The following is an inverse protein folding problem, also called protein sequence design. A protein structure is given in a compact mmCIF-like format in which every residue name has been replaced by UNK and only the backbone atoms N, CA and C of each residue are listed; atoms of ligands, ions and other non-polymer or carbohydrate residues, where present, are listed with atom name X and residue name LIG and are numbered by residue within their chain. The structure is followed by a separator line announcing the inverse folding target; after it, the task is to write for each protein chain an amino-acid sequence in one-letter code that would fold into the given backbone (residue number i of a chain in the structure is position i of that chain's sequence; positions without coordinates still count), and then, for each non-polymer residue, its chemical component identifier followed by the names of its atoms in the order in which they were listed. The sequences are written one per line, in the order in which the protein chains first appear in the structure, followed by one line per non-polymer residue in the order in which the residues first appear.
data_IF_023010622106
#
_entry.id   IF_023010622106
#
_cell.length_a   1.000
_cell.length_b   1.000
_cell.length_c   1.000
_cell.angle_alpha   90.00
_cell.angle_beta   90.00
_cell.angle_gamma   90.00
#
_symmetry.space_group_name_H-M   'P 1'
#
loop_
_entity.id
_entity.type
_entity.pdbx_description
1 polymer ?
#
# COMPACT_ATOMS: atom_id res chain seq x y z
N UNK A 1 22.19 -4.62 -5.07
CA UNK A 1 21.80 -3.19 -4.43
C UNK A 1 21.66 -2.15 -5.77
N UNK A 2 22.19 -1.84 -6.81
CA UNK A 2 22.50 -0.75 -8.05
C UNK A 2 20.79 -1.47 -8.68
N UNK A 3 20.15 -2.94 -8.76
CA UNK A 3 18.99 -3.23 -9.35
C UNK A 3 17.78 -2.89 -8.71
N UNK A 4 18.07 -2.92 -7.21
CA UNK A 4 16.93 -2.22 -6.41
C UNK A 4 17.22 -1.06 -6.60
N UNK A 5 17.53 0.04 -6.46
CA UNK A 5 17.50 1.35 -6.52
C UNK A 5 17.01 1.41 -8.23
N UNK A 6 17.27 0.90 -8.84
CA UNK A 6 16.83 1.06 -10.10
C UNK A 6 15.35 0.72 -10.39
N UNK A 7 14.91 -0.17 -9.38
CA UNK A 7 13.16 -0.56 -9.29
C UNK A 7 12.80 0.69 -8.48
N UNK A 8 13.31 1.16 -7.54
CA UNK A 8 13.03 2.12 -7.01
C UNK A 8 12.76 3.44 -7.68
N UNK A 9 13.58 3.70 -8.32
CA UNK A 9 13.28 4.40 -9.16
C UNK A 9 12.23 4.59 -10.17
N UNK A 10 12.17 3.29 -10.72
CA UNK A 10 11.12 3.29 -11.78
C UNK A 10 9.72 3.04 -11.11
N UNK A 11 9.72 2.73 -9.97
CA UNK A 11 8.58 3.42 -8.95
C UNK A 11 7.95 4.40 -8.81
N UNK A 12 9.29 5.50 -8.38
CA UNK A 12 9.02 6.89 -8.77
C UNK A 12 8.57 7.40 -9.64
N UNK A 13 9.06 6.95 -10.77
CA UNK A 13 8.99 7.71 -12.07
C UNK A 13 7.59 7.37 -12.49
N UNK A 14 6.87 6.57 -12.23
CA UNK A 14 5.88 5.95 -12.22
C UNK A 14 4.67 6.89 -11.16
N UNK A 15 5.52 7.10 -10.82
CA UNK A 15 4.43 7.99 -9.45
C UNK A 15 4.13 9.17 -10.16
N UNK A 16 5.48 9.66 -10.32
CA UNK A 16 5.03 11.05 -11.42
C UNK A 16 4.58 11.06 -12.60
N UNK A 17 4.53 10.10 -13.56
CA UNK A 17 3.89 9.41 -14.38
C UNK A 17 2.58 10.24 -14.28
N UNK A 18 1.92 9.69 -13.18
CA UNK A 18 0.32 9.14 -13.14
C UNK A 18 0.10 10.82 -12.40
N UNK A 19 0.88 11.45 -11.73
CA UNK A 19 0.37 12.66 -10.77
C UNK A 19 1.41 14.03 -11.38
N UNK A 20 1.67 14.25 -12.81
CA UNK A 20 2.98 14.87 -13.35
C UNK A 20 3.64 15.55 -12.38
N UNK A 21 4.92 16.14 -13.44
CA UNK A 21 5.93 16.67 -12.01
C UNK A 21 5.95 17.86 -11.69
N UNK A 22 5.53 18.44 -10.29
CA UNK A 22 5.95 19.69 -9.56
C UNK A 22 6.90 20.15 -9.72
N UNK A 23 7.14 20.84 -11.17
CA UNK A 23 8.06 22.17 -10.79
C UNK A 23 8.15 22.99 -10.08
N UNK A 24 7.11 23.30 -9.61
CA UNK A 24 6.43 24.52 -8.46
C UNK A 24 6.71 24.10 -7.25
N UNK A 25 8.10 24.14 -6.55
CA UNK A 25 8.48 23.64 -5.57
C UNK A 25 7.38 23.64 -3.98
N UNK A 26 6.78 25.46 -4.14
CA UNK A 26 6.12 26.03 -3.49
C UNK A 26 4.40 25.18 -2.90
N UNK A 27 4.32 24.54 -4.31
CA UNK A 27 3.12 23.78 -3.86
C UNK A 27 2.72 22.07 -3.24
N UNK A 28 4.12 21.79 -2.96
CA UNK A 28 4.24 20.59 -2.18
C UNK A 28 4.23 20.68 -0.53
N UNK A 29 4.41 22.24 -0.23
CA UNK A 29 4.21 22.75 1.01
C UNK A 29 3.04 23.09 1.65
N UNK A 30 2.21 24.24 0.43
CA UNK A 30 1.30 24.50 0.52
C UNK A 30 0.24 23.81 1.01
N UNK A 31 -0.84 24.34 1.80
CA UNK A 31 -1.86 23.64 2.55
C UNK A 31 -2.71 23.27 0.94
N UNK A 32 -2.18 22.85 0.20
CA UNK A 32 -2.85 22.26 -1.29
C UNK A 32 -3.90 21.14 -1.00
N UNK A 33 -5.04 21.26 -1.47
CA UNK A 33 -6.13 20.20 -1.44
C UNK A 33 -6.53 19.81 -2.35
N UNK A 34 -6.95 18.65 -2.84
CA UNK A 34 -7.42 17.88 -3.90
C UNK A 34 -8.84 17.71 -3.28
N UNK A 35 -9.68 18.10 -4.55
CA UNK A 35 -11.27 18.15 -4.45
C UNK A 35 -11.59 17.38 -5.36
N UNK A 36 -12.46 16.33 -4.98
CA UNK A 36 -12.60 15.22 -5.43
C UNK A 36 -14.42 15.16 -5.33
N UNK A 37 -14.57 15.25 -6.63
CA UNK A 37 -16.10 15.50 -7.32
C UNK A 37 -16.85 14.12 -6.97
N UNK A 38 -17.72 13.63 -5.85
CA UNK A 38 -18.55 12.14 -6.22
C UNK A 38 -19.26 12.48 -5.76
N UNK A 39 -20.25 12.28 -6.89
CA UNK A 39 -22.00 12.23 -6.55
C UNK A 39 -22.57 13.68 -6.54
N UNK A 40 -21.94 14.82 -6.99
CA UNK A 40 -22.55 16.11 -6.31
C UNK A 40 -21.84 16.69 -5.40
N UNK A 41 -21.04 15.66 -4.63
CA UNK A 41 -20.46 16.11 -3.26
C UNK A 41 -18.80 16.35 -3.71
N UNK A 42 -18.34 17.61 -3.03
CA UNK A 42 -16.81 17.81 -2.92
C UNK A 42 -16.17 17.05 -2.09
N UNK A 43 -15.30 16.21 -2.06
CA UNK A 43 -14.39 15.71 -0.64
C UNK A 43 -13.15 16.41 -0.81
N UNK A 44 -12.46 17.39 -0.07
CA UNK A 44 -11.83 18.02 0.07
C UNK A 44 -10.67 17.17 0.96
N UNK A 45 -9.41 16.45 0.03
CA UNK A 45 -8.09 15.92 1.00
C UNK A 45 -7.36 16.62 0.67
N UNK A 46 -6.00 17.05 1.52
CA UNK A 46 -5.52 17.42 2.14
C UNK A 46 -4.23 16.21 0.76
N UNK A 47 -3.74 17.16 0.05
CA UNK A 47 -2.91 16.41 -1.46
C UNK A 47 -1.98 15.52 -0.89
N UNK A 48 -1.41 16.06 0.74
CA UNK A 48 -0.01 15.20 0.85
C UNK A 48 -0.36 13.67 1.70
N UNK A 49 -1.95 13.46 1.91
CA UNK A 49 -2.69 12.01 2.17
C UNK A 49 -2.53 11.42 1.15
N UNK A 50 -3.32 11.98 -0.26
CA UNK A 50 -3.70 11.37 -1.58
C UNK A 50 -2.51 10.98 -1.94
N UNK A 51 -1.41 11.76 -1.92
CA UNK A 51 -0.08 11.31 -2.58
C UNK A 51 0.67 10.12 -1.80
N UNK A 52 0.32 9.99 -0.16
CA UNK A 52 1.34 8.99 0.70
C UNK A 52 0.05 7.64 -0.01
N UNK A 53 -1.02 7.91 -0.18
CA UNK A 53 -1.66 6.73 -0.76
C UNK A 53 -1.39 5.81 -1.66
N UNK A 54 -1.43 7.13 -2.85
CA UNK A 54 -0.68 6.48 -4.21
C UNK A 54 0.43 5.71 -4.30
N UNK A 55 1.28 6.65 -3.44
CA UNK A 55 2.80 6.01 -3.26
C UNK A 55 2.70 4.46 -2.84
N UNK A 56 2.18 4.40 -1.80
CA UNK A 56 1.79 3.11 -0.84
C UNK A 56 1.25 2.72 -1.39
N UNK A 57 0.48 2.60 -2.22
CA UNK A 57 -0.25 1.25 -3.23
C UNK A 57 0.78 1.25 -4.13
N UNK A 58 1.78 2.12 -4.94
CA UNK A 58 1.97 1.69 -6.19
C UNK A 58 3.43 0.62 -5.58
N UNK A 59 3.88 1.15 -4.31
CA UNK A 59 5.01 0.28 -3.87
C UNK A 59 4.24 -0.92 -3.25
N UNK A 60 3.77 -0.96 -2.89
CA UNK A 60 3.07 -2.19 -2.04
C UNK A 60 2.75 -3.36 -3.53
N UNK A 61 1.89 -2.91 -4.87
CA UNK A 61 1.82 -3.70 -6.10
C UNK A 61 2.58 -3.89 -6.58
N UNK A 62 3.83 -2.88 -7.15
CA UNK A 62 5.18 -3.65 -7.58
C UNK A 62 5.97 -4.13 -6.91
N UNK A 63 6.03 -4.36 -5.54
CA UNK A 63 6.51 -4.78 -4.80
C UNK A 63 5.82 -6.53 -4.66
N UNK A 64 4.84 -6.11 -4.73
CA UNK A 64 3.74 -7.91 -4.73
C UNK A 64 4.09 -8.61 -6.61
N UNK A 65 4.03 -7.95 -7.61
CA UNK A 65 4.31 -8.81 -8.61
C UNK A 65 5.66 -8.80 -8.92
N UNK A 66 6.78 -8.22 -8.56
CA UNK A 66 7.95 -8.46 -8.04
C UNK A 66 8.85 -9.83 -7.37
N UNK A 67 7.84 -10.08 -6.30
CA UNK A 67 8.59 -11.17 -5.29
C UNK A 67 7.31 -12.64 -5.85
N UNK A 68 6.43 -12.47 -6.39
CA UNK A 68 5.85 -13.08 -7.08
C UNK A 68 6.59 -13.72 -8.36
N UNK A 69 7.07 -12.55 -9.46
CA UNK A 69 8.08 -13.28 -10.55
C UNK A 69 9.14 -13.55 -9.97
N UNK A 70 10.13 -13.56 -9.34
CA UNK A 70 10.80 -14.07 -8.33
C UNK A 70 10.55 -15.36 -7.57
N UNK A 71 9.61 -15.60 -7.55
CA UNK A 71 9.08 -16.67 -6.65
C UNK A 71 9.92 -16.59 -4.98
N UNK A 72 9.53 -15.18 -5.00
CA UNK A 72 9.99 -14.75 -3.47
C UNK A 72 11.89 -15.54 -3.43
N UNK A 73 12.41 -15.04 -3.73
CA UNK A 73 13.98 -15.69 -3.91
C UNK A 73 14.86 -14.62 -3.58
N UNK A 74 14.08 -13.30 -3.88
CA UNK A 74 14.75 -12.08 -3.31
C UNK A 74 14.21 -11.70 -2.11
N UNK A 75 15.38 -12.16 -1.02
CA UNK A 75 14.83 -11.66 0.76
C UNK A 75 14.23 -9.99 0.39
N UNK A 76 15.23 -9.01 -0.04
CA UNK A 76 15.49 -8.02 0.05
C UNK A 76 14.02 -7.10 -0.45
N UNK A 77 13.88 -7.87 -1.85
CA UNK A 77 12.26 -7.44 -2.45
C UNK A 77 11.02 -8.10 -1.08
N UNK A 78 10.93 -9.35 -0.37
CA UNK A 78 10.16 -9.90 0.27
C UNK A 78 10.10 -8.86 2.13
N UNK A 79 11.37 -8.46 2.18
CA UNK A 79 11.24 -7.41 3.60
C UNK A 79 10.58 -6.30 3.04
N UNK A 80 10.78 -5.46 1.97
CA UNK A 80 10.23 -4.39 1.51
C UNK A 80 8.83 -4.51 1.21
N UNK A 81 8.46 -5.52 0.66
CA UNK A 81 7.18 -6.05 0.54
C UNK A 81 6.38 -6.02 1.94
N UNK A 82 6.41 -6.78 2.65
CA UNK A 82 6.05 -6.74 3.88
C UNK A 82 5.90 -5.72 4.84
N UNK A 83 7.02 -4.95 4.64
CA UNK A 83 7.03 -3.71 5.67
C UNK A 83 6.11 -2.55 4.70
N UNK A 84 6.01 -2.37 3.23
CA UNK A 84 5.14 -1.57 2.75
C UNK A 84 3.82 -1.64 2.84
N UNK A 85 3.20 -3.17 2.77
CA UNK A 85 1.85 -3.56 2.61
C UNK A 85 1.79 -4.17 4.32
N UNK A 86 2.10 -3.89 5.07
CA UNK A 86 1.77 -3.82 6.36
C UNK A 86 1.64 -1.86 6.93
N UNK A 87 2.55 -1.13 6.67
CA UNK A 87 2.37 0.38 6.60
C UNK A 87 0.50 0.60 5.48
N UNK A 88 0.84 -0.21 4.61
CA UNK A 88 -0.59 0.05 3.71
C UNK A 88 -2.06 -0.02 4.73
N UNK A 89 -1.38 -1.51 5.27
CA UNK A 89 -3.02 -1.88 6.38
C UNK A 89 -2.91 -1.13 7.17
N UNK A 90 -2.52 -0.74 8.10
CA UNK A 90 -2.40 0.30 9.19
C UNK A 90 -3.41 1.81 8.73
N UNK A 91 -2.58 2.12 7.27
CA UNK A 91 -3.54 3.02 7.15
C UNK A 91 -4.89 2.71 6.37
N UNK A 92 -5.26 1.34 5.77
CA UNK A 92 -6.66 1.61 5.33
C UNK A 92 -7.56 1.39 6.65
N UNK A 93 -6.71 0.73 7.58
CA UNK A 93 -7.63 0.46 9.14
C UNK A 93 -8.28 1.92 9.74
N UNK A 94 -7.13 2.71 9.46
CA UNK A 94 -7.93 3.82 9.75
C UNK A 94 -8.01 5.11 9.29
N UNK A 95 -8.30 4.85 7.85
CA UNK A 95 -9.34 5.26 6.99
C UNK A 95 -10.78 5.09 7.12
N UNK A 96 -10.77 3.61 7.17
CA UNK A 96 -11.92 2.76 7.09
C UNK A 96 -12.89 3.49 8.86
N UNK A 97 -11.49 3.65 9.43
CA UNK A 97 -11.88 3.67 10.94
C UNK A 97 -12.61 5.86 11.11
N UNK A 98 -11.61 6.68 10.34
CA UNK A 98 -11.92 7.61 10.11
C UNK A 98 -13.35 7.80 9.08
N UNK A 99 -13.25 7.46 7.90
CA UNK A 99 -14.88 7.14 7.36
C UNK A 99 -16.14 6.72 8.29
N UNK A 100 -15.99 5.94 8.82
CA UNK A 100 -16.86 5.12 9.59
C UNK A 100 -17.48 6.25 11.26
N UNK A 101 -16.58 6.92 11.56
CA UNK A 101 -16.88 8.12 12.72
C UNK A 101 -17.52 9.25 11.46
N UNK A 102 -17.26 9.96 10.79
CA UNK A 102 -17.35 10.90 9.84
C UNK A 102 -18.73 10.36 9.04
N UNK A 103 -18.87 8.99 8.98
CA UNK A 103 -20.41 8.67 8.54
C UNK A 103 -21.31 8.29 9.20
N UNK A 104 -20.96 8.07 10.46
CA UNK A 104 -21.71 7.88 12.03
C UNK A 104 -22.92 9.33 12.01
N UNK A 105 -21.96 10.63 11.88
CA UNK A 105 -22.14 11.69 11.71
C UNK A 105 -23.54 12.08 10.96
N UNK A 106 -22.66 11.72 9.38
CA UNK A 106 -23.89 11.83 8.13
C UNK A 106 -24.79 10.73 8.25
N UNK A 107 -25.15 10.12 8.86
CA UNK A 107 -26.19 8.83 9.02
C UNK A 107 -26.98 9.30 9.77
N UNK A 108 -27.27 10.76 10.72
CA UNK A 108 -28.14 10.98 11.52
C UNK A 108 -28.94 11.83 10.43
N UNK A 109 -28.35 12.49 9.04
CA UNK A 109 -28.66 13.41 8.03
C UNK A 109 -28.89 12.62 7.03
N UNK A 110 -29.50 11.07 6.59
CA UNK A 110 -30.17 10.61 5.59
C UNK A 110 -29.42 9.97 4.29
N UNK A 111 -28.18 9.96 4.43
CA UNK A 111 -27.24 9.47 3.12
C UNK A 111 -27.31 7.88 3.60
N UNK A 112 -28.31 7.08 2.47
CA UNK A 112 -27.94 5.64 2.53
C UNK A 112 -26.33 5.63 2.15
N UNK A 113 -25.28 4.97 2.65
CA UNK A 113 -24.11 4.59 2.66
C UNK A 113 -23.91 3.24 1.48
N UNK A 114 -23.41 3.26 0.53
CA UNK A 114 -23.21 2.07 -0.29
C UNK A 114 -22.29 1.02 0.57
N UNK A 115 -22.97 -0.02 0.94
CA UNK A 115 -22.68 -1.22 1.67
C UNK A 115 -21.51 -1.92 0.63
N UNK A 116 -21.83 -1.69 -0.81
CA UNK A 116 -20.47 -2.36 -1.69
C UNK A 116 -19.13 -1.43 -1.11
N UNK A 117 -19.30 -0.36 -1.33
CA UNK A 117 -18.25 0.33 -0.99
C UNK A 117 -17.23 -0.59 0.35
N UNK A 118 -18.28 -0.23 1.73
CA UNK A 118 -17.45 -0.99 2.82
C UNK A 118 -17.09 -2.04 2.53
N UNK A 119 -18.03 -3.44 2.11
CA UNK A 119 -17.32 -4.39 1.66
C UNK A 119 -16.00 -4.45 0.89
N UNK A 120 -16.06 -3.66 -0.28
CA UNK A 120 -15.29 -3.34 -0.90
C UNK A 120 -13.68 -3.40 -0.18
N UNK A 121 -13.47 -2.29 0.65
CA UNK A 121 -12.45 -1.61 1.35
C UNK A 121 -12.30 -2.55 2.12
N UNK A 122 -13.42 -3.68 3.21
CA UNK A 122 -12.95 -4.70 4.16
C UNK A 122 -12.72 -6.17 3.26
N UNK A 123 -12.83 -6.42 1.91
CA UNK A 123 -12.18 -7.67 1.42
C UNK A 123 -11.00 -7.26 0.89
N UNK A 124 -10.63 -5.86 0.57
CA UNK A 124 -9.10 -5.81 0.37
C UNK A 124 -8.19 -5.71 1.29
N UNK A 125 -8.98 -4.86 2.32
CA UNK A 125 -7.49 -5.27 3.39
C UNK A 125 -7.47 -6.26 4.38
N UNK A 126 -8.30 -7.14 3.79
CA UNK A 126 -8.32 -8.67 4.32
C UNK A 126 -7.20 -9.43 3.79
N UNK A 127 -7.72 -9.18 2.02
CA UNK A 127 -6.96 -9.94 1.32
C UNK A 127 -5.38 -9.01 1.22
N UNK A 128 -5.18 -8.45 1.57
CA UNK A 128 -3.81 -7.88 2.03
C UNK A 128 -3.11 -8.65 3.53
N UNK A 129 -3.95 -8.25 4.74
CA UNK A 129 -3.52 -9.26 5.58
C UNK A 129 -2.88 -10.65 5.33
N UNK A 130 -4.04 -11.20 4.71
CA UNK A 130 -3.39 -12.33 4.23
C UNK A 130 -2.13 -12.61 3.29
N UNK A 131 -2.06 -11.21 2.59
CA UNK A 131 -1.03 -11.46 1.65
C UNK A 131 0.66 -11.70 2.60
N UNK A 132 0.52 -10.76 3.43
CA UNK A 132 1.42 -10.72 4.70
C UNK A 132 1.79 -11.97 5.58
N UNK A 133 0.08 -12.16 5.97
CA UNK A 133 0.23 -13.48 6.96
C UNK A 133 1.32 -14.55 6.06
N UNK A 134 1.01 -14.80 4.32
CA UNK A 134 1.60 -16.19 4.01
C UNK A 134 2.94 -15.45 3.50
N UNK A 135 3.36 -14.03 3.00
CA UNK A 135 4.57 -13.71 2.76
C UNK A 135 5.57 -14.71 4.23
N UNK A 136 4.94 -14.01 5.50
CA UNK A 136 5.68 -14.24 6.83
C UNK A 136 6.28 -16.05 6.71
N UNK A 137 5.12 -16.36 6.48
CA UNK A 137 4.96 -18.31 6.55
C UNK A 137 5.96 -18.76 5.56
N UNK A 138 5.56 -18.26 3.78
CA UNK A 138 7.15 -18.21 2.97
C UNK A 138 8.49 -18.50 3.30
N UNK A 139 8.50 -17.18 4.03
CA UNK A 139 10.41 -16.32 4.24
C UNK A 139 10.92 -17.25 5.90
N UNK A 140 9.76 -18.01 6.65
CA UNK A 140 10.18 -18.47 7.87
C UNK A 140 10.62 -20.26 7.16
N UNK A 141 9.64 -20.25 6.07
CA UNK A 141 9.68 -22.33 5.65
C UNK A 141 11.16 -22.10 4.86
N UNK A 142 11.45 -21.40 3.96
CA UNK A 142 12.94 -21.02 3.11
C UNK A 142 13.90 -20.29 4.18
N UNK A 143 14.15 -20.12 5.46
CA UNK A 143 14.83 -20.12 6.03
C UNK A 143 14.79 -21.22 6.80
N UNK A 144 14.33 -22.30 7.41
CA UNK A 144 14.38 -23.49 8.04
C UNK A 144 14.89 -24.38 6.95
N UNK A 145 14.70 -24.45 6.13
CA UNK A 145 15.24 -25.22 5.31
C UNK A 145 16.94 -25.00 4.52
N UNK A 146 16.88 -23.66 4.77
CA UNK A 146 18.49 -23.23 4.44
C UNK A 146 19.44 -23.57 5.73
N UNK A 147 18.99 -23.65 6.98
CA UNK A 147 19.56 -24.42 8.26
C UNK A 147 19.50 -25.98 8.02
N UNK A 148 18.97 -26.72 7.74
CA UNK A 148 19.01 -28.01 7.39
C UNK A 148 20.34 -28.55 6.34
N UNK A 149 20.14 -27.96 5.06
CA UNK A 149 21.60 -28.04 4.29
C UNK A 149 22.30 -27.31 4.73
N UNK A 150 22.80 -26.62 5.53
CA UNK A 150 23.81 -26.28 6.05
C UNK A 150 24.62 -26.86 6.93
N UNK A 151 23.58 -27.92 7.91
CA UNK A 151 24.07 -28.62 8.86
C UNK A 151 24.46 -30.02 7.87
N UNK A 152 23.80 -30.43 7.00
CA UNK A 152 24.43 -31.65 6.13
C UNK A 152 26.16 -31.21 5.76
N UNK A 153 26.28 -30.07 5.23
CA UNK A 153 27.82 -30.10 4.62
C UNK A 153 28.50 -29.83 5.84
N UNK A 154 28.29 -29.57 7.15
CA UNK A 154 29.54 -30.02 7.92
C UNK A 154 29.59 -31.27 8.90
N UNK A 155 29.34 -32.21 8.47
CA UNK A 155 29.65 -33.72 8.86
C UNK A 155 30.28 -34.14 7.98
#
# INVERSE_FOLDING_TARGET
MKKELLFILFIILLFFAIHGFQINTTSILEDATIDLNVHDTYFVIPKVYYWTYTLLFLFSICYLIRILVLRFANRLANYIYVIVNALLIVWLIFEIHALNVLFRDFQQNSIEIDQLFYYFFYFITTALIFSVIFEVYVLYKVWNQKQETSKIHTK
#
